data_IF_149648969811
#
_entry.id   IF_149648969811
#
_cell.length_a   1.000
_cell.length_b   1.000
_cell.length_c   1.000
_cell.angle_alpha   90.00
_cell.angle_beta   90.00
_cell.angle_gamma   90.00
#
_symmetry.space_group_name_H-M   'P 1'
#
loop_
_entity.id
_entity.type
_entity.pdbx_description
1 polymer ?
#
# COMPACT_ATOMS: atom_id res chain seq x y z
N UNK A 1 2.48 21.83 -8.63
CA UNK A 1 3.68 21.82 -9.19
C UNK A 1 4.57 21.70 -7.86
N UNK A 2 5.68 20.81 -7.47
CA UNK A 2 6.16 20.56 -6.96
C UNK A 2 7.67 20.79 -8.07
N UNK A 3 8.54 21.69 -7.68
CA UNK A 3 8.86 22.11 -8.38
C UNK A 3 10.23 21.50 -8.37
N UNK A 4 11.60 21.21 -9.74
CA UNK A 4 12.41 20.48 -9.58
C UNK A 4 11.82 18.88 -9.55
N UNK A 5 11.23 18.39 -9.47
CA UNK A 5 10.82 17.26 -9.45
C UNK A 5 9.99 17.08 -10.52
N UNK A 6 10.33 15.85 -11.83
CA UNK A 6 9.76 14.89 -12.92
C UNK A 6 9.05 13.87 -12.32
N UNK A 7 8.93 13.33 -11.33
CA UNK A 7 8.63 11.81 -10.87
C UNK A 7 7.88 11.56 -9.41
N UNK A 8 6.92 11.26 -9.53
CA UNK A 8 6.31 10.71 -8.25
C UNK A 8 5.90 9.34 -8.10
N UNK A 9 6.43 8.70 -6.62
CA UNK A 9 6.14 7.32 -6.68
C UNK A 9 5.00 8.00 -5.20
N UNK A 10 3.90 7.20 -5.29
CA UNK A 10 2.67 7.01 -4.29
C UNK A 10 3.05 5.80 -3.31
N UNK A 11 2.97 5.31 -2.53
CA UNK A 11 2.80 4.45 -1.33
C UNK A 11 1.02 4.39 -1.74
N UNK A 12 0.00 3.14 -1.35
CA UNK A 12 -1.07 2.98 -1.65
C UNK A 12 -1.91 3.40 -0.70
N UNK A 13 -1.37 2.73 0.50
CA UNK A 13 -2.23 2.41 2.37
C UNK A 13 -1.83 3.83 2.51
N UNK A 14 -2.73 4.73 3.53
CA UNK A 14 -2.34 5.85 4.10
C UNK A 14 -2.01 6.88 2.98
N UNK A 15 -1.99 6.88 1.67
CA UNK A 15 -1.79 7.95 0.98
C UNK A 15 -3.25 7.90 -0.12
N UNK A 16 -3.03 6.44 -1.00
CA UNK A 16 -4.10 6.86 -1.61
C UNK A 16 -5.59 6.32 -0.99
N UNK A 17 -5.37 4.63 -0.22
CA UNK A 17 -6.37 4.20 -0.13
C UNK A 17 -6.43 4.55 1.19
N UNK A 18 -7.35 4.85 2.09
CA UNK A 18 -8.07 4.63 3.87
C UNK A 18 -7.56 3.55 3.94
N UNK A 19 -7.08 2.95 5.27
CA UNK A 19 -6.47 2.17 6.08
C UNK A 19 -7.13 2.30 7.61
N UNK A 20 -7.21 1.23 8.00
CA UNK A 20 -7.56 0.85 9.73
C UNK A 20 -6.59 -0.32 10.06
N UNK A 21 -5.62 -0.50 10.50
CA UNK A 21 -4.81 -1.89 10.93
C UNK A 21 -5.77 -2.29 12.30
N UNK A 22 -6.60 -1.53 12.88
CA UNK A 22 -7.66 -2.04 14.36
C UNK A 22 -8.48 -2.54 13.83
N UNK A 23 -9.00 -2.38 12.60
CA UNK A 23 -10.48 -3.14 11.88
C UNK A 23 -10.03 -4.88 11.96
N UNK A 24 -8.80 -4.65 10.88
CA UNK A 24 -8.33 -6.12 10.92
C UNK A 24 -8.29 -7.06 12.14
N UNK A 25 -7.56 -6.41 13.13
CA UNK A 25 -7.17 -6.79 14.45
C UNK A 25 -8.49 -7.30 15.93
N UNK A 26 -9.47 -6.55 15.64
CA UNK A 26 -10.77 -6.03 15.71
C UNK A 26 -11.99 -7.55 15.45
N UNK A 27 -11.77 -7.76 14.03
CA UNK A 27 -12.48 -8.94 13.06
C UNK A 27 -12.03 -9.80 13.71
N UNK A 28 -10.45 -10.18 13.76
CA UNK A 28 -9.82 -11.27 14.43
C UNK A 28 -10.06 -11.74 15.36
N UNK A 29 -10.09 -11.13 16.37
CA UNK A 29 -10.66 -10.89 17.75
C UNK A 29 -12.17 -11.41 17.72
N UNK A 30 -12.93 -10.95 16.89
CA UNK A 30 -14.19 -11.66 16.86
C UNK A 30 -14.37 -12.60 16.62
N UNK A 31 -13.31 -13.17 15.67
CA UNK A 31 -13.34 -15.27 15.04
C UNK A 31 -12.77 -15.57 16.17
N UNK A 32 -12.52 -15.29 17.27
CA UNK A 32 -11.62 -15.75 18.50
C UNK A 32 -10.03 -16.02 18.37
N UNK A 33 -9.34 -15.46 17.60
CA UNK A 33 -8.23 -14.77 17.67
C UNK A 33 -7.99 -14.01 18.82
N UNK A 34 -7.62 -13.44 20.16
CA UNK A 34 -7.99 -12.35 20.79
C UNK A 34 -6.83 -11.75 21.07
N UNK A 35 -5.56 -12.30 20.39
CA UNK A 35 -4.30 -11.45 20.59
C UNK A 35 -3.32 -11.21 19.12
N UNK A 36 -4.43 -10.91 17.74
CA UNK A 36 -3.93 -10.64 16.43
C UNK A 36 -3.19 -9.53 15.87
N UNK A 37 -2.75 -8.65 16.99
CA UNK A 37 -2.43 -7.34 17.24
C UNK A 37 -0.52 -8.20 17.40
N UNK A 38 -0.40 -9.14 18.08
CA UNK A 38 0.98 -9.80 18.37
C UNK A 38 1.53 -10.39 17.16
N UNK A 39 0.75 -10.80 16.03
CA UNK A 39 0.89 -11.00 14.92
C UNK A 39 1.70 -10.48 13.95
N UNK A 40 1.81 -9.18 14.09
CA UNK A 40 2.26 -7.70 13.87
C UNK A 40 4.03 -7.26 13.89
N UNK A 41 3.63 -7.92 15.82
CA UNK A 41 4.86 -7.51 16.13
C UNK A 41 5.70 -8.57 16.44
N UNK A 42 5.37 -9.74 16.62
CA UNK A 42 6.50 -10.82 16.83
C UNK A 42 7.55 -11.11 15.82
N UNK A 43 9.15 -11.13 15.79
CA UNK A 43 9.68 -11.20 14.70
C UNK A 43 9.11 -12.65 13.54
N UNK A 44 8.93 -13.64 14.23
CA UNK A 44 8.96 -14.92 13.54
C UNK A 44 7.31 -14.93 12.90
N UNK A 45 6.20 -14.42 13.77
CA UNK A 45 4.82 -14.09 12.72
C UNK A 45 5.16 -13.43 11.63
N UNK A 46 5.78 -11.91 11.72
CA UNK A 46 6.07 -11.38 11.17
C UNK A 46 6.79 -11.58 9.48
N UNK A 47 7.32 -12.88 9.61
CA UNK A 47 8.30 -12.97 8.97
C UNK A 47 7.10 -13.94 7.92
N UNK A 48 5.86 -14.87 8.14
CA UNK A 48 4.91 -14.91 7.61
C UNK A 48 4.32 -13.69 6.60
N UNK A 49 3.75 -12.72 6.96
CA UNK A 49 2.94 -11.84 6.46
C UNK A 49 4.21 -11.07 5.12
N UNK A 50 5.50 -11.46 5.94
CA UNK A 50 6.36 -10.46 4.69
C UNK A 50 6.61 -11.33 3.56
N UNK A 51 6.34 -12.75 3.73
CA UNK A 51 6.64 -14.02 2.44
C UNK A 51 5.33 -13.16 1.91
N UNK A 52 4.26 -13.45 2.88
CA UNK A 52 2.94 -13.57 1.84
C UNK A 52 2.76 -11.66 0.80
N UNK A 53 3.03 -10.93 1.54
CA UNK A 53 3.56 -9.81 0.91
C UNK A 53 4.51 -9.61 -0.37
N UNK A 54 5.62 -10.80 -0.14
CA UNK A 54 6.25 -10.46 -1.34
C UNK A 54 6.06 -11.67 -2.44
N UNK A 55 4.41 -12.05 -2.12
CA UNK A 55 4.08 -13.88 -3.44
C UNK A 55 4.87 -14.24 -3.27
N UNK A 56 5.51 -14.82 -1.40
CA UNK A 56 5.96 -16.34 -1.50
C UNK A 56 5.63 -17.22 -0.32
N UNK A 57 4.47 -16.73 -0.32
CA UNK A 57 3.28 -17.43 0.61
C UNK A 57 1.77 -17.10 -0.22
N UNK A 58 1.23 -18.08 -0.58
CA UNK A 58 -0.02 -18.33 -1.06
C UNK A 58 -1.40 -18.00 -0.40
N UNK A 59 -2.36 -17.49 -0.49
CA UNK A 59 -3.92 -17.52 0.09
C UNK A 59 -3.94 -18.55 0.78
N UNK A 60 -4.00 -20.09 0.48
CA UNK A 60 -3.83 -21.23 0.98
C UNK A 60 -3.03 -21.16 2.32
N UNK A 61 -2.30 -20.60 2.37
CA UNK A 61 -0.88 -20.69 3.05
C UNK A 61 -1.10 -19.85 4.54
N UNK A 62 -2.30 -18.42 3.66
CA UNK A 62 -2.90 -17.37 4.77
C UNK A 62 -3.70 -18.16 5.84
N UNK A 63 -4.72 -18.81 4.99
CA UNK A 63 -5.59 -19.59 4.88
C UNK A 63 -5.23 -20.99 6.44
N UNK A 64 -4.51 -21.60 6.37
CA UNK A 64 -3.98 -22.27 6.74
C UNK A 64 -2.69 -21.87 8.17
N UNK A 65 -1.98 -20.79 7.86
CA UNK A 65 -1.70 -19.99 9.32
C UNK A 65 -2.80 -19.52 10.38
N UNK A 66 -3.75 -18.86 9.86
CA UNK A 66 -4.62 -18.46 10.39
C UNK A 66 -5.25 -19.09 11.23
N UNK A 67 -5.52 -20.44 10.30
CA UNK A 67 -6.49 -21.91 11.44
C UNK A 67 -5.67 -22.41 12.03
N UNK A 68 -4.10 -22.13 12.23
CA UNK A 68 -3.39 -22.76 13.47
C UNK A 68 -3.25 -22.41 14.24
N UNK A 69 -3.25 -20.78 14.19
CA UNK A 69 -3.60 -19.69 15.48
C UNK A 69 -4.73 -19.51 15.53
N UNK A 70 -5.97 -19.86 15.52
CA UNK A 70 -7.22 -20.02 15.68
C UNK A 70 -7.79 -21.47 16.74
N UNK A 71 -8.48 -20.84 17.21
CA UNK A 71 -8.90 -21.80 18.61
C UNK A 71 -10.27 -22.96 18.05
N UNK A 72 -10.59 -22.30 17.16
CA UNK A 72 -11.85 -22.94 16.25
C UNK A 72 -11.30 -23.13 14.46
N UNK A 73 -12.16 -23.69 13.64
CA UNK A 73 -11.63 -24.05 12.22
C UNK A 73 -12.88 -22.79 11.90
N UNK A 74 -11.94 -22.01 10.96
CA UNK A 74 -12.39 -20.41 10.11
C UNK A 74 -12.62 -21.03 9.07
N UNK A 75 -13.75 -20.47 8.44
CA UNK A 75 -13.83 -20.63 6.91
C UNK A 75 -13.45 -19.14 6.06
N UNK A 76 -12.53 -19.89 5.26
CA UNK A 76 -11.33 -18.81 4.53
C UNK A 76 -12.29 -17.62 3.89
N UNK A 77 -13.53 -17.79 3.80
CA UNK A 77 -14.04 -16.33 3.39
C UNK A 77 -14.42 -15.48 4.71
N UNK A 78 -14.72 -15.58 5.73
CA UNK A 78 -14.79 -14.87 7.38
C UNK A 78 -12.74 -14.32 7.44
N UNK A 79 -11.91 -15.09 7.19
CA UNK A 79 -11.01 -14.76 7.11
C UNK A 79 -10.77 -13.89 5.88
N UNK A 80 -10.67 -13.56 4.84
CA UNK A 80 -10.71 -13.10 3.67
C UNK A 80 -11.33 -11.30 4.35
N UNK A 81 -12.20 -11.67 4.71
CA UNK A 81 -13.54 -10.57 5.44
C UNK A 81 -13.05 -9.96 6.47
N UNK A 82 -12.25 -10.96 7.66
CA UNK A 82 -11.30 -9.83 8.41
C UNK A 82 -9.87 -9.56 8.21
N UNK A 83 -9.40 -9.83 7.50
CA UNK A 83 -8.05 -9.62 6.76
C UNK A 83 -8.41 -8.49 5.69
N UNK A 84 -9.32 -8.06 5.02
CA UNK A 84 -10.09 -7.21 4.17
C UNK A 84 -10.33 -5.37 4.88
N UNK A 85 -10.85 -6.09 6.65
CA UNK A 85 -11.74 -5.08 7.30
C UNK A 85 -10.42 -3.35 7.59
N UNK A 86 -9.27 -3.76 7.63
CA UNK A 86 -8.99 -2.56 7.33
C UNK A 86 -9.19 -1.54 6.07
N UNK A 87 -9.46 -2.07 4.71
CA UNK A 87 -9.30 -1.32 4.07
C UNK A 87 -10.73 -1.04 3.95
N UNK A 88 -10.60 0.56 4.34
CA UNK A 88 -12.21 1.37 4.41
C UNK A 88 -12.67 2.49 2.90
N UNK A 89 -11.60 2.90 2.49
CA UNK A 89 -12.08 3.61 1.05
C UNK A 89 -11.35 4.15 0.20
N UNK A 90 -11.35 4.53 -0.92
CA UNK A 90 -10.54 5.39 -2.00
C UNK A 90 -11.68 6.33 -2.45
N UNK A 91 -11.00 7.21 -1.98
CA UNK A 91 -11.77 8.63 -1.61
C UNK A 91 -11.29 9.17 -3.38
N UNK A 92 -12.56 9.73 -4.18
CA UNK A 92 -12.33 10.18 -5.51
C UNK A 92 -11.56 11.42 -5.77
N UNK A 93 -11.55 11.79 -4.74
CA UNK A 93 -10.68 13.62 -5.47
C UNK A 93 -9.44 13.21 -5.08
N UNK A 94 -8.69 11.91 -4.39
CA UNK A 94 -7.31 11.48 -4.90
C UNK A 94 -6.86 10.87 -5.92
N UNK A 95 -8.19 10.36 -6.60
CA UNK A 95 -8.08 9.93 -7.97
C UNK A 95 -7.74 10.78 -8.98
N UNK A 96 -9.01 11.67 -8.42
CA UNK A 96 -8.63 13.11 -10.02
C UNK A 96 -7.24 13.64 -9.52
N UNK A 97 -6.70 14.05 -8.62
CA UNK A 97 -5.68 14.59 -8.29
C UNK A 97 -4.62 13.51 -9.16
N UNK A 98 -4.69 11.88 -9.11
CA UNK A 98 -3.60 11.51 -9.85
C UNK A 98 -3.75 11.44 -11.23
N UNK A 99 -4.71 11.37 -11.81
CA UNK A 99 -5.03 11.80 -12.97
C UNK A 99 -4.73 13.04 -13.92
N UNK A 100 -4.36 14.35 -12.99
CA UNK A 100 -4.11 15.84 -13.12
C UNK A 100 -1.90 15.64 -13.25
N UNK A 101 -2.12 15.10 -12.28
CA UNK A 101 -0.42 14.65 -11.89
C UNK A 101 0.23 13.66 -13.30
N UNK A 102 -0.46 12.96 -13.82
CA UNK A 102 -0.10 12.29 -15.07
C UNK A 102 -0.14 13.05 -15.83
N UNK A 103 -0.29 14.10 -16.39
CA UNK A 103 -0.56 14.98 -17.09
C UNK A 103 1.33 16.24 -17.19
N UNK A 104 2.06 15.87 -15.68
CA UNK A 104 2.74 16.86 -15.26
C UNK A 104 3.99 15.79 -14.97
N UNK A 105 3.30 14.71 -14.15
CA UNK A 105 4.88 14.15 -13.62
C UNK A 105 4.88 12.64 -14.62
N UNK A 106 6.02 11.81 -14.05
CA UNK A 106 5.70 10.53 -14.21
C UNK A 106 5.44 9.85 -12.94
N UNK A 107 4.64 9.06 -12.80
CA UNK A 107 3.67 8.83 -12.10
C UNK A 107 3.89 7.27 -11.36
N UNK A 108 3.82 6.80 -10.70
CA UNK A 108 4.18 5.47 -10.09
C UNK A 108 3.79 5.14 -8.81
N UNK A 109 3.13 4.02 -8.50
CA UNK A 109 2.88 3.20 -7.41
C UNK A 109 3.36 1.93 -6.68
N UNK A 110 3.88 2.30 -5.71
CA UNK A 110 4.87 1.29 -4.83
C UNK A 110 4.10 0.80 -3.64
N UNK A 111 3.33 -0.36 -3.70
CA UNK A 111 2.79 -0.47 -2.71
C UNK A 111 3.05 -1.87 -1.76
N UNK A 112 3.24 -2.32 -0.47
CA UNK A 112 3.59 -3.40 0.44
C UNK A 112 2.09 -3.88 -0.05
N UNK A 113 1.78 -4.57 0.02
CA UNK A 113 0.19 -5.87 -0.71
C UNK A 113 0.43 -6.76 -1.24
N UNK A 114 -0.64 -7.84 -0.82
CA UNK A 114 -1.04 -9.25 -1.47
C UNK A 114 -2.10 -9.06 -2.42
N UNK A 115 -2.93 -10.40 -2.40
CA UNK A 115 -3.56 -10.60 -3.45
C UNK A 115 -4.71 -10.45 -3.02
N UNK A 116 -4.85 -11.08 -1.98
CA UNK A 116 -6.30 -10.26 -1.24
C UNK A 116 -6.47 -8.96 -1.02
N UNK A 117 -5.91 -8.30 -0.39
CA UNK A 117 -6.29 -7.24 -0.56
C UNK A 117 -6.24 -6.22 -1.79
N UNK A 118 -5.48 -6.70 -2.76
CA UNK A 118 -5.43 -6.24 -4.14
C UNK A 118 -6.98 -6.77 -4.89
N UNK A 119 -7.36 -8.32 -4.88
CA UNK A 119 -8.60 -7.89 -4.76
C UNK A 119 -9.98 -7.75 -4.37
N UNK A 120 -9.83 -6.99 -2.57
CA UNK A 120 -10.47 -6.07 -2.44
C UNK A 120 -10.71 -4.39 -3.10
N UNK A 121 -9.72 -3.74 -2.80
CA UNK A 121 -9.13 -2.94 -3.50
C UNK A 121 -9.67 -2.36 -5.24
N UNK A 122 -9.15 -3.47 -5.98
CA UNK A 122 -10.00 -3.32 -7.23
C UNK A 122 -11.17 -3.56 -7.52
N UNK A 123 -12.36 -4.26 -6.46
CA UNK A 123 -13.68 -4.30 -6.56
C UNK A 123 -14.20 -2.90 -6.18
N UNK A 124 -13.92 -1.77 -5.03
CA UNK A 124 -13.92 -0.53 -4.75
C UNK A 124 -13.53 -0.11 -5.15
N UNK A 125 -12.56 0.30 -6.47
CA UNK A 125 -12.21 0.93 -7.11
C UNK A 125 -13.31 1.17 -8.40
N UNK A 126 -13.61 -0.57 -8.97
CA UNK A 126 -15.09 -0.51 -9.59
C UNK A 126 -16.49 -0.19 -9.07
N UNK A 127 -16.42 -0.24 -7.66
CA UNK A 127 -17.19 0.94 -7.66
C UNK A 127 -17.18 2.29 -7.38
N UNK A 128 -16.35 2.65 -7.09
CA UNK A 128 -15.69 4.06 -6.87
C UNK A 128 -15.71 4.69 -8.77
N UNK A 129 -15.33 4.01 -9.35
CA UNK A 129 -15.10 4.69 -10.70
C UNK A 129 -15.32 4.29 -11.79
N UNK A 130 -15.48 2.61 -11.98
CA UNK A 130 -15.58 2.05 -12.89
C UNK A 130 -14.28 0.87 -13.10
N UNK A 131 -13.38 1.73 -13.25
CA UNK A 131 -12.33 1.12 -13.47
C UNK A 131 -11.92 -0.24 -12.66
N UNK A 132 -11.07 -1.12 -13.97
CA UNK A 132 -11.08 -2.61 -12.56
C UNK A 132 -9.70 -2.82 -12.25
N UNK A 133 -8.92 -1.71 -12.20
CA UNK A 133 -7.07 -1.53 -11.42
C UNK A 133 -6.74 -0.17 -10.87
N UNK A 134 -6.14 0.11 -10.39
CA UNK A 134 -5.62 1.10 -9.98
C UNK A 134 -4.41 1.48 -11.22
N UNK A 135 -3.74 0.95 -12.24
CA UNK A 135 -2.63 0.71 -12.98
C UNK A 135 -3.27 2.14 -14.24
N UNK A 136 -5.00 2.07 -14.00
CA UNK A 136 -5.07 2.99 -15.34
C UNK A 136 -4.81 4.92 -14.84
N UNK A 137 -4.46 4.68 -13.63
CA UNK A 137 -3.63 6.17 -12.87
C UNK A 137 -2.31 6.39 -12.75
N UNK A 138 -1.42 5.29 -13.13
CA UNK A 138 -0.43 5.44 -12.27
C UNK A 138 0.37 5.17 -14.50
N UNK A 139 1.60 5.40 -14.64
CA UNK A 139 2.86 5.15 -15.56
C UNK A 139 3.15 3.51 -15.21
N UNK A 140 3.20 2.96 -14.11
CA UNK A 140 3.53 2.14 -13.48
C UNK A 140 3.10 1.59 -12.52
N UNK A 141 2.38 0.30 -12.07
CA UNK A 141 2.45 -0.19 -10.44
C UNK A 141 3.19 -0.93 -10.06
N UNK A 142 3.77 -0.80 -8.85
CA UNK A 142 5.14 -2.21 -8.44
C UNK A 142 4.06 -2.53 -7.07
N UNK A 143 3.26 -3.76 -7.17
CA UNK A 143 3.10 -4.52 -5.99
C UNK A 143 4.15 -5.06 -5.48
N UNK A 144 3.91 -5.21 -4.06
CA UNK A 144 5.50 -5.71 -3.59
C UNK A 144 5.07 -7.75 -3.85
N UNK A 145 3.83 -8.12 -3.91
CA UNK A 145 3.62 -9.77 -4.46
C UNK A 145 4.09 -10.22 -5.69
N UNK A 146 4.09 -9.29 -6.88
CA UNK A 146 4.42 -9.73 -8.16
C UNK A 146 5.89 -9.24 -8.49
N UNK A 147 6.48 -8.28 -7.61
CA UNK A 147 8.06 -8.08 -7.91
C UNK A 147 8.44 -9.34 -7.10
N UNK A 148 8.01 -9.43 -5.85
CA UNK A 148 8.76 -10.30 -4.78
C UNK A 148 10.02 -9.24 -3.98
N UNK A 149 9.36 -7.99 -3.86
CA UNK A 149 10.25 -7.47 -3.21
C UNK A 149 9.20 -6.43 -2.44
N UNK A 150 9.61 -5.88 -1.30
CA UNK A 150 9.21 -4.80 -0.61
C UNK A 150 9.74 -3.87 0.04
N UNK A 151 9.20 -2.60 0.53
CA UNK A 151 9.58 -1.71 1.49
C UNK A 151 9.94 -2.25 2.71
N UNK A 152 10.31 -1.73 3.61
CA UNK A 152 11.65 -0.76 3.75
C UNK A 152 13.02 -1.72 2.35
N UNK A 153 13.06 -2.78 2.06
CA UNK A 153 14.52 -2.77 1.35
C UNK A 153 14.55 -2.42 0.00
N UNK A 154 16.12 -1.47 0.16
CA UNK A 154 16.23 -0.16 -0.78
C UNK A 154 16.08 -0.97 -1.98
N UNK A 155 15.87 -2.20 -2.17
CA UNK A 155 16.36 -2.82 -3.91
C UNK A 155 14.96 -2.86 -4.16
N UNK A 156 13.98 -2.53 -3.79
CA UNK A 156 12.57 -1.84 -4.75
C UNK A 156 12.39 -0.82 -5.29
N UNK A 157 13.10 0.26 -4.59
CA UNK A 157 13.42 1.75 -5.14
C UNK A 157 14.18 2.01 -6.35
N UNK A 158 15.59 1.10 -5.95
CA UNK A 158 16.44 1.05 -7.34
C UNK A 158 15.85 0.18 -8.18
N UNK A 159 14.94 -0.65 -8.45
CA UNK A 159 14.49 -1.35 -9.40
C UNK A 159 13.56 0.10 -9.96
N UNK A 160 12.72 0.37 -9.22
CA UNK A 160 11.81 1.50 -9.96
C UNK A 160 12.91 2.46 -10.89
N UNK A 161 13.83 3.05 -10.10
CA UNK A 161 15.08 3.90 -11.11
C UNK A 161 15.60 3.31 -12.17
N UNK A 162 16.07 1.91 -12.16
CA UNK A 162 16.57 1.36 -12.67
C UNK A 162 15.68 1.19 -13.97
N UNK A 163 14.46 0.25 -13.75
CA UNK A 163 13.26 0.19 -14.89
C UNK A 163 12.97 1.73 -15.91
N UNK A 164 12.87 2.30 -14.91
CA UNK A 164 12.30 3.82 -16.22
C UNK A 164 13.71 4.66 -16.36
N UNK A 165 14.60 4.58 -16.08
CA UNK A 165 16.09 5.27 -16.01
C UNK A 165 16.05 6.92 -15.37
N UNK A 166 15.18 6.39 -14.40
CA UNK A 166 14.82 8.20 -13.50
C UNK A 166 15.77 8.11 -12.58
N UNK A 167 15.95 9.55 -12.48
CA UNK A 167 16.78 10.30 -11.59
C UNK A 167 16.69 10.30 -10.08
N UNK A 168 17.10 10.05 -8.97
CA UNK A 168 16.57 9.49 -7.54
C UNK A 168 16.89 11.32 -7.20
N UNK A 169 17.00 12.07 -7.24
CA UNK A 169 17.27 13.52 -6.74
C UNK A 169 16.29 14.14 -7.41
N UNK A 170 15.59 14.13 -8.50
CA UNK A 170 14.61 14.22 -9.13
C UNK A 170 12.95 13.90 -8.88
N UNK A 171 12.98 12.38 -8.07
CA UNK A 171 12.06 11.79 -7.84
C UNK A 171 11.37 11.80 -6.58
N UNK A 172 10.00 12.13 -5.81
CA UNK A 172 9.29 12.22 -4.91
C UNK A 172 8.84 11.04 -4.41
N UNK A 173 9.14 10.45 -3.50
CA UNK A 173 8.46 9.84 -2.72
C UNK A 173 7.64 9.83 -1.62
N UNK A 174 6.36 9.37 -2.03
CA UNK A 174 5.36 9.99 -0.80
C UNK A 174 4.24 8.94 -0.17
N UNK A 175 4.83 8.31 1.03
CA UNK A 175 4.51 7.46 2.48
C UNK A 175 4.35 8.20 3.50
N UNK A 176 3.00 6.73 4.35
CA UNK A 176 3.06 7.60 5.78
C UNK A 176 4.03 6.73 6.58
N UNK A 177 4.80 5.91 6.16
CA UNK A 177 5.76 5.09 6.98
C UNK A 177 6.98 5.55 7.05
N UNK A 178 7.32 6.02 8.25
CA UNK A 178 8.69 6.64 7.97
C UNK A 178 10.28 5.71 7.98
N UNK A 179 10.03 4.76 7.96
CA UNK A 179 10.94 3.44 7.92
C UNK A 179 11.06 3.53 6.25
N UNK A 180 9.58 3.57 5.37
CA UNK A 180 9.90 3.48 4.12
C UNK A 180 10.07 4.83 3.65
N UNK A 181 10.43 5.93 4.37
CA UNK A 181 10.83 7.10 3.81
C UNK A 181 12.38 7.29 4.21
N UNK A 182 12.90 6.77 5.34
CA UNK A 182 14.28 7.01 5.72
C UNK A 182 15.13 5.77 4.67
N UNK A 183 14.42 4.81 3.98
CA UNK A 183 14.82 3.78 2.84
C UNK A 183 15.29 4.58 1.87
N UNK A 184 14.16 5.35 1.31
CA UNK A 184 14.24 6.03 -0.03
C UNK A 184 14.89 7.22 0.16
N UNK A 185 14.92 8.07 1.13
CA UNK A 185 15.72 9.04 1.23
C UNK A 185 17.54 8.70 1.25
N UNK A 186 18.00 7.40 1.48
CA UNK A 186 19.33 6.83 1.64
C UNK A 186 19.60 6.49 0.07
N UNK A 187 18.84 6.93 -0.78
CA UNK A 187 18.85 6.71 -2.17
C UNK A 187 19.42 7.79 -3.05
N UNK A 188 18.84 8.76 -2.44
CA UNK A 188 18.81 10.30 -3.10
C UNK A 188 17.54 10.68 -3.47
N UNK A 189 16.55 9.95 -2.60
CA UNK A 189 14.82 10.31 -3.38
C UNK A 189 14.89 11.19 -2.83
N UNK A 190 13.83 12.31 -3.03
CA UNK A 190 12.87 13.24 -2.31
C UNK A 190 11.98 12.30 -1.34
N UNK A 191 11.83 12.87 -0.25
CA UNK A 191 10.52 12.13 0.15
C UNK A 191 9.85 13.34 1.18
N UNK A 192 8.38 13.10 1.02
CA UNK A 192 7.39 13.74 1.81
C UNK A 192 5.90 12.57 2.48
N UNK A 193 6.83 12.91 4.25
CA UNK A 193 6.35 11.68 4.93
C UNK A 193 4.58 12.27 5.09
N UNK A 194 3.84 11.49 5.10
CA UNK A 194 2.59 11.99 5.18
C UNK A 194 2.79 11.51 6.91
N UNK A 195 2.28 12.93 7.72
CA UNK A 195 2.11 12.68 9.09
C UNK A 195 0.85 12.08 9.00
N UNK A 196 0.18 11.39 10.84
CA UNK A 196 -1.18 11.96 10.98
C UNK A 196 -1.99 12.39 10.92
N UNK A 197 -3.18 12.18 10.30
CA UNK A 197 -4.34 13.56 9.92
C UNK A 197 -3.75 14.18 8.33
N UNK A 198 -2.79 13.90 7.73
CA UNK A 198 -2.35 14.79 6.37
C UNK A 198 -3.02 13.58 4.94
N UNK A 199 -3.38 14.45 4.65
CA UNK A 199 -4.01 14.06 3.61
C UNK A 199 -3.17 14.54 2.16
N UNK A 200 -3.08 13.72 1.47
CA UNK A 200 -2.51 14.32 -0.49
C UNK A 200 -3.50 15.58 -1.09
N UNK A 201 -4.87 15.18 -1.05
CA UNK A 201 -5.73 16.18 -0.98
C UNK A 201 -5.88 17.66 -0.45
N UNK A 202 -5.67 17.49 0.84
CA UNK A 202 -6.03 18.40 2.03
C UNK A 202 -4.57 19.35 1.74
N UNK A 203 -3.72 18.42 2.17
CA UNK A 203 -2.04 19.26 2.24
C UNK A 203 -0.91 19.04 1.29
N UNK A 204 -1.02 18.18 0.55
CA UNK A 204 0.25 18.00 -0.75
C UNK A 204 -0.22 18.84 -1.75
N UNK A 205 -1.70 18.50 -2.17
CA UNK A 205 -1.73 18.75 -3.90
C UNK A 205 -3.42 19.92 -3.69
N UNK A 206 -2.81 20.78 -3.11
CA UNK A 206 -4.11 21.99 -2.69
C UNK A 206 -4.73 22.33 -4.26
N UNK A 207 -5.63 22.76 -4.15
CA UNK A 207 -6.46 23.20 -5.59
C UNK A 207 -5.98 24.68 -5.18
N UNK A 208 -4.99 25.48 -5.65
CA UNK A 208 -5.23 26.07 -5.80
C UNK A 208 -6.60 27.35 -5.61
N UNK A 209 -6.80 28.04 -4.47
CA UNK A 209 -8.58 28.85 -4.05
C UNK A 209 -8.28 29.87 -5.52
N UNK A 210 -9.03 29.69 -6.18
CA UNK A 210 -9.69 30.68 -7.19
C UNK A 210 -10.32 31.54 -6.55
#
# INVERSE_FOLDING_TARGET
MVNGIDNIIFDLGGVILDIDYQKSTDAFRALGIPDFEKEFSQAEQSRFFERFEKGEASEQDLFDHINNISSVPLHSQDIIQAWNAMLLRIPLRRLQILQQLQLHYNTFLLSNTNSIHEAAFNRMLKEVCGFQSLAVFFDKVYYSHYVGMRKPDTIIFRKILDDHQIAADRTLFIDDSPQHIASAASLGLKTLHLLPGMTIEEDVFRSKNV
#
